data_IF_408626561952
#
_entry.id   IF_408626561952
#
_cell.length_a   1.000
_cell.length_b   1.000
_cell.length_c   1.000
_cell.angle_alpha   90.00
_cell.angle_beta   90.00
_cell.angle_gamma   90.00
#
_symmetry.space_group_name_H-M   'P 1'
#
loop_
_entity.id
_entity.type
_entity.pdbx_description
1 polymer ?
#
# COMPACT_ATOMS: atom_id res chain seq x y z
N UNK A 1 -2.07 9.54 17.30
CA UNK A 1 -0.60 9.36 16.09
C UNK A 1 -1.49 9.84 14.67
N UNK A 2 -0.61 10.83 14.04
CA UNK A 2 -0.58 11.40 12.80
C UNK A 2 -0.66 9.61 11.49
N UNK A 3 -1.47 9.64 10.53
CA UNK A 3 -1.44 8.22 9.69
C UNK A 3 -0.36 8.90 8.78
N UNK A 4 0.01 7.88 8.00
CA UNK A 4 1.26 7.30 7.02
C UNK A 4 0.87 8.56 5.97
N UNK A 5 1.74 9.34 5.67
CA UNK A 5 1.01 10.50 4.02
C UNK A 5 2.02 9.37 3.21
N UNK A 6 0.78 10.83 2.18
CA UNK A 6 1.60 10.67 0.80
C UNK A 6 2.94 10.34 0.34
N UNK A 7 4.29 9.54 0.35
CA UNK A 7 5.37 9.23 -0.36
C UNK A 7 6.31 8.99 1.06
N UNK A 8 5.58 8.71 2.51
CA UNK A 8 6.38 8.36 3.75
C UNK A 8 7.12 6.95 3.99
N UNK A 9 6.17 6.28 2.60
CA UNK A 9 7.36 4.90 2.87
C UNK A 9 8.70 5.25 1.83
N UNK A 10 8.61 6.22 1.20
CA UNK A 10 10.09 6.01 0.46
C UNK A 10 11.14 6.25 0.66
N UNK A 11 11.37 6.66 2.49
CA UNK A 11 12.27 6.84 2.84
C UNK A 11 12.44 5.67 3.90
N UNK A 12 11.54 4.63 4.05
CA UNK A 12 11.92 3.46 4.55
C UNK A 12 12.52 2.38 4.11
N UNK A 13 11.55 2.43 2.19
CA UNK A 13 12.37 1.73 0.95
C UNK A 13 13.95 1.73 0.89
N UNK A 14 14.07 3.30 0.83
CA UNK A 14 15.46 3.54 0.33
C UNK A 14 16.93 3.50 1.72
N UNK A 15 16.24 3.23 2.83
CA UNK A 15 16.93 2.91 4.06
C UNK A 15 17.85 5.04 4.09
N UNK A 16 16.63 6.03 3.63
CA UNK A 16 16.95 7.30 4.01
C UNK A 16 16.38 7.95 5.00
N UNK A 17 16.04 7.68 5.73
CA UNK A 17 15.09 8.03 7.15
C UNK A 17 16.06 9.53 7.63
N UNK A 18 17.24 9.09 7.75
CA UNK A 18 17.94 10.87 7.93
C UNK A 18 18.24 11.84 6.97
N UNK A 19 17.34 11.47 5.96
CA UNK A 19 17.52 12.85 4.97
C UNK A 19 16.24 13.04 4.24
N UNK A 20 14.93 12.78 5.28
CA UNK A 20 13.82 13.31 4.79
C UNK A 20 13.50 14.89 5.15
N UNK A 21 12.99 15.49 4.25
CA UNK A 21 13.05 16.71 3.79
C UNK A 21 11.78 17.84 4.75
N UNK A 22 11.27 16.52 5.23
CA UNK A 22 9.96 16.82 5.82
C UNK A 22 9.70 17.79 7.34
N UNK A 23 10.74 17.91 7.95
CA UNK A 23 10.84 18.59 9.33
C UNK A 23 10.74 17.91 10.27
N UNK A 24 10.42 16.42 9.93
CA UNK A 24 9.75 15.50 11.30
C UNK A 24 11.39 15.41 11.71
N UNK A 25 10.90 14.55 13.08
CA UNK A 25 12.07 14.73 14.14
C UNK A 25 12.93 13.57 13.71
N UNK A 26 14.24 13.72 14.13
CA UNK A 26 15.42 12.44 13.89
C UNK A 26 14.99 10.65 13.70
N UNK A 27 15.50 10.12 13.07
CA UNK A 27 14.76 8.78 13.05
C UNK A 27 15.14 7.98 14.05
N UNK A 28 14.31 7.09 15.04
CA UNK A 28 14.95 6.58 16.36
C UNK A 28 14.85 5.24 15.52
N UNK A 29 15.84 4.49 16.75
CA UNK A 29 16.63 3.10 16.14
C UNK A 29 14.79 2.05 15.71
N UNK A 30 14.00 2.08 16.23
CA UNK A 30 12.98 1.47 15.61
C UNK A 30 12.26 1.70 14.60
N UNK A 31 12.63 3.12 14.41
CA UNK A 31 12.16 3.73 12.75
C UNK A 31 13.13 2.83 11.71
N UNK A 32 14.83 2.88 12.18
CA UNK A 32 15.86 2.49 11.36
C UNK A 32 15.24 1.16 11.26
N UNK A 33 15.07 0.17 12.10
CA UNK A 33 14.80 -1.18 12.64
C UNK A 33 13.75 -1.42 11.64
N UNK A 34 12.69 -1.01 11.14
CA UNK A 34 11.68 -1.00 10.67
C UNK A 34 11.81 -0.74 8.92
N UNK A 35 12.75 0.81 8.89
CA UNK A 35 13.23 1.07 7.55
C UNK A 35 14.10 -0.41 6.70
N UNK A 36 14.95 -1.45 8.15
CA UNK A 36 15.66 -2.02 7.39
C UNK A 36 15.27 -3.34 6.99
N UNK A 37 14.03 -3.79 8.03
CA UNK A 37 13.21 -4.96 7.24
C UNK A 37 12.84 -4.89 6.36
N UNK A 38 12.18 -3.53 5.73
CA UNK A 38 11.05 -3.41 4.18
C UNK A 38 12.38 -3.43 3.61
N UNK A 39 13.61 -2.62 3.97
CA UNK A 39 14.56 -2.96 3.08
C UNK A 39 14.84 -4.07 2.17
N UNK A 40 15.07 -5.09 3.39
CA UNK A 40 15.29 -6.62 2.83
C UNK A 40 14.54 -7.16 2.15
N UNK A 41 12.97 -6.84 2.40
CA UNK A 41 11.90 -7.72 1.65
C UNK A 41 11.81 -6.78 0.30
N UNK A 42 12.45 -5.60 0.01
CA UNK A 42 12.50 -5.40 -1.39
C UNK A 42 13.51 -5.87 -1.90
N UNK A 43 15.00 -5.80 -1.05
CA UNK A 43 16.25 -6.49 -1.93
C UNK A 43 15.51 -7.90 -2.11
N UNK A 44 14.65 -8.64 -1.20
CA UNK A 44 14.61 -10.41 -1.66
C UNK A 44 13.56 -10.60 -2.92
N UNK A 45 12.53 -9.84 -3.35
CA UNK A 45 11.93 -9.24 -4.40
C UNK A 45 12.62 -9.26 -5.11
N UNK A 46 13.43 -8.38 -5.37
CA UNK A 46 14.33 -7.88 -6.43
C UNK A 46 15.45 -8.90 -6.56
N UNK A 47 15.84 -9.47 -5.62
CA UNK A 47 16.42 -10.98 -6.50
C UNK A 47 15.72 -12.34 -6.68
N UNK A 48 14.53 -12.61 -6.21
CA UNK A 48 14.47 -13.77 -6.20
C UNK A 48 12.16 -13.96 -6.95
N UNK A 49 11.53 -12.73 -6.93
CA UNK A 49 10.74 -12.45 -6.92
C UNK A 49 9.77 -12.60 -5.38
N UNK A 50 10.13 -12.67 -4.87
CA UNK A 50 9.55 -13.27 -3.18
C UNK A 50 10.45 -12.11 -1.97
N UNK A 51 9.31 -11.42 -1.43
CA UNK A 51 9.64 -10.66 -0.50
C UNK A 51 10.45 -11.36 0.46
N UNK A 52 9.57 -12.89 1.27
CA UNK A 52 9.73 -13.56 2.18
C UNK A 52 8.93 -14.74 2.19
N UNK A 53 9.21 -15.91 2.70
CA UNK A 53 8.07 -16.85 2.73
C UNK A 53 7.04 -16.91 3.16
N UNK A 54 7.05 -15.70 4.23
CA UNK A 54 5.82 -15.23 5.32
C UNK A 54 4.97 -14.46 4.49
N UNK A 55 5.45 -13.89 3.61
CA UNK A 55 4.88 -12.59 2.61
C UNK A 55 4.12 -13.32 1.93
N UNK A 56 2.95 -13.96 2.09
CA UNK A 56 2.51 -14.75 0.52
C UNK A 56 2.02 -13.87 -0.60
N UNK A 57 1.90 -14.75 -1.27
CA UNK A 57 1.40 -14.02 -3.38
C UNK A 57 -0.08 -13.94 -2.80
N UNK A 58 -0.96 -12.39 -3.09
CA UNK A 58 -1.35 -11.93 -2.27
C UNK A 58 -2.86 -12.78 -3.97
N UNK A 59 -4.06 -13.76 -3.58
CA UNK A 59 -5.32 -14.10 -3.97
C UNK A 59 -6.22 -13.01 -3.51
N UNK A 60 -7.63 -12.82 -4.21
CA UNK A 60 -8.30 -12.80 -3.77
C UNK A 60 -9.28 -13.38 -2.76
N UNK A 61 -9.48 -14.71 -2.73
CA UNK A 61 -10.38 -15.66 -1.65
C UNK A 61 -9.41 -15.45 -0.67
N UNK A 62 -7.83 -14.97 -0.48
CA UNK A 62 -7.49 -15.07 0.71
C UNK A 62 -7.15 -13.59 1.59
N UNK A 63 -6.94 -13.38 0.80
CA UNK A 63 -7.30 -11.18 0.72
C UNK A 63 -5.50 -11.21 1.72
N UNK A 64 -5.20 -11.55 1.49
CA UNK A 64 -3.70 -11.29 2.68
C UNK A 64 -2.88 -10.30 2.36
N UNK A 65 -2.54 -8.86 3.21
CA UNK A 65 -2.11 -7.78 3.00
C UNK A 65 -1.10 -7.86 3.71
N UNK A 66 -0.01 -7.71 3.08
CA UNK A 66 0.98 -7.39 3.94
C UNK A 66 1.25 -5.96 4.75
N UNK A 67 1.43 -5.84 6.16
CA UNK A 67 0.99 -4.21 6.82
C UNK A 67 2.17 -3.98 7.30
N UNK A 68 2.66 -2.85 6.62
CA UNK A 68 4.05 -2.55 7.69
C UNK A 68 3.32 -0.98 8.54
N UNK A 69 3.66 -1.41 9.42
CA UNK A 69 3.63 -0.41 10.89
C UNK A 69 4.79 -0.97 12.02
N UNK A 70 4.57 -0.37 13.25
CA UNK A 70 6.12 0.10 14.10
C UNK A 70 6.45 -1.46 14.07
N UNK A 71 5.72 -2.76 13.48
CA UNK A 71 6.29 -4.22 13.68
C UNK A 71 7.40 -4.16 12.96
N UNK A 72 9.08 -4.17 12.63
CA UNK A 72 10.03 -5.04 11.87
C UNK A 72 9.31 -5.85 11.01
N UNK A 73 9.81 -5.96 9.61
CA UNK A 73 9.19 -6.76 8.40
C UNK A 73 7.67 -6.81 8.35
N UNK A 74 7.36 -6.20 8.60
CA UNK A 74 5.11 -6.10 8.39
C UNK A 74 4.87 -7.44 9.24
N UNK A 75 2.78 -7.75 9.24
CA UNK A 75 2.49 -8.23 9.56
C UNK A 75 1.66 -8.80 8.24
N UNK A 76 1.31 -9.74 8.07
CA UNK A 76 0.54 -10.66 7.08
C UNK A 76 -1.48 -9.74 7.84
N UNK A 77 -1.92 -9.90 7.14
CA UNK A 77 -3.50 -9.24 7.52
C UNK A 77 -4.35 -9.94 6.76
N UNK A 78 -5.35 -10.32 6.57
CA UNK A 78 -6.52 -10.67 6.08
C UNK A 78 -7.78 -10.42 5.85
N UNK A 79 -8.42 -9.98 4.50
CA UNK A 79 -9.44 -9.01 4.84
C UNK A 79 -9.15 -7.76 5.17
N UNK A 80 -8.29 -7.29 5.01
CA UNK A 80 -7.59 -5.78 5.82
C UNK A 80 -8.43 -4.71 5.35
N UNK A 81 -9.02 -3.92 5.45
CA UNK A 81 -10.25 -3.04 5.37
C UNK A 81 -11.06 -3.43 3.94
N UNK A 82 -11.77 -4.60 4.15
CA UNK A 82 -12.23 -5.45 2.58
C UNK A 82 -13.74 -4.70 2.62
N UNK A 83 -14.01 -4.18 3.69
CA UNK A 83 -15.90 -3.76 3.56
C UNK A 83 -15.69 -2.39 3.26
N UNK A 84 -14.89 -1.64 3.16
CA UNK A 84 -14.69 -0.32 2.77
C UNK A 84 -14.16 -0.46 1.55
N UNK A 85 -13.27 -0.96 1.25
CA UNK A 85 -12.86 -1.30 0.09
C UNK A 85 -13.73 -1.67 -1.08
N UNK A 86 -14.34 -2.54 -0.67
CA UNK A 86 -15.32 -3.22 -1.71
C UNK A 86 -16.80 -2.49 -1.61
N UNK A 87 -16.82 -1.59 -0.68
CA UNK A 87 -17.84 -0.70 -0.89
C UNK A 87 -17.63 0.69 -2.08
N UNK A 88 -15.99 0.89 -1.95
CA UNK A 88 -15.90 1.61 -2.85
C UNK A 88 -15.78 1.26 -3.97
N UNK A 89 -15.11 0.18 -4.65
CA UNK A 89 -14.93 -1.05 -5.55
C UNK A 89 -16.17 -1.28 -6.55
N UNK A 90 -17.43 -1.33 -5.24
CA UNK A 90 -18.72 -1.28 -6.02
C UNK A 90 -19.21 -0.11 -6.77
N UNK A 91 -19.57 1.36 -5.93
CA UNK A 91 -19.74 2.51 -6.08
C UNK A 91 -18.80 3.28 -7.84
N UNK A 92 -17.68 3.03 -7.69
CA UNK A 92 -16.95 3.70 -8.89
C UNK A 92 -17.13 2.60 -9.86
N UNK A 93 -17.67 1.40 -9.74
CA UNK A 93 -18.11 1.00 -11.32
C UNK A 93 -19.49 0.98 -11.59
N UNK A 94 -20.40 1.61 -10.64
CA UNK A 94 -21.65 2.11 -11.03
C UNK A 94 -21.56 3.19 -12.13
N UNK A 95 -20.65 4.41 -10.63
CA UNK A 95 -20.45 5.77 -11.61
C UNK A 95 -20.16 5.35 -12.87
N UNK A 96 -18.90 4.57 -13.48
CA UNK A 96 -18.43 5.00 -14.24
C UNK A 96 -18.93 4.30 -15.45
N UNK A 97 -19.84 3.38 -15.09
CA UNK A 97 -21.20 3.01 -16.47
C UNK A 97 -22.52 3.98 -16.34
N UNK A 98 -22.60 4.64 -15.52
CA UNK A 98 -23.79 5.82 -15.86
C UNK A 98 -22.92 6.77 -16.24
N UNK A 99 -21.81 7.28 -16.53
CA UNK A 99 -20.83 8.58 -17.30
C UNK A 99 -20.67 7.55 -18.30
N UNK A 100 -20.37 6.35 -18.93
CA UNK A 100 -20.33 6.36 -19.87
C UNK A 100 -21.52 6.07 -20.94
N UNK A 101 -22.93 5.72 -20.16
CA UNK A 101 -24.35 5.89 -21.01
C UNK A 101 -23.94 7.27 -20.73
N UNK A 102 -24.31 8.04 -20.35
CA UNK A 102 -24.65 9.22 -20.18
C UNK A 102 -24.06 9.79 -21.70
N UNK A 103 -22.19 9.88 -21.67
CA UNK A 103 -21.42 10.39 -22.81
C UNK A 103 -21.36 9.32 -24.02
N UNK A 104 -22.67 8.43 -24.63
CA UNK A 104 -22.82 7.63 -25.74
C UNK A 104 -24.08 8.29 -26.07
N UNK A 105 -24.85 9.02 -25.21
CA UNK A 105 -26.12 9.07 -25.48
C UNK A 105 -26.48 10.81 -25.64
N UNK A 106 -25.15 11.46 -25.02
CA UNK A 106 -24.51 13.13 -25.47
C UNK A 106 -23.87 12.64 -27.21
N UNK A 107 -23.75 11.96 -27.33
CA UNK A 107 -22.76 11.54 -28.81
C UNK A 107 -23.74 10.96 -30.00
N UNK A 108 -25.04 10.60 -29.19
CA UNK A 108 -25.99 10.08 -30.34
C UNK A 108 -27.21 10.94 -30.45
N UNK A 109 -27.63 11.88 -29.82
CA UNK A 109 -28.46 13.02 -29.85
C UNK A 109 -28.25 14.78 -29.08
N UNK A 110 -26.89 14.85 -29.57
CA UNK A 110 -26.08 16.55 -29.78
C UNK A 110 -24.91 16.21 -30.63
#
# INVERSE_FOLDING_TARGET
>A
MPRAAHAADIFHVFETLDHRPDGAPPATEADRAVSAAMHARWVAFARTGAPGADWPVYAPADDAWMVFNATPGGEVKRAWWKAALDHHARKGKLLILLMRIRDRLRRMFG
#
